data_IF_016759369396
#
_entry.id   IF_016759369396
#
_cell.length_a   1.000
_cell.length_b   1.000
_cell.length_c   1.000
_cell.angle_alpha   90.00
_cell.angle_beta   90.00
_cell.angle_gamma   90.00
#
_symmetry.space_group_name_H-M   'P 1'
#
loop_
_entity.id
_entity.type
_entity.pdbx_description
1 polymer ?
#
# COMPACT_ATOMS: atom_id res chain seq x y z
N UNK A 1 -16.91 -15.63 -16.63
CA UNK A 1 -16.15 -14.56 -15.63
C UNK A 1 -15.81 -15.50 -14.15
N UNK A 2 -16.98 -16.12 -13.68
CA UNK A 2 -16.85 -16.93 -12.41
C UNK A 2 -15.53 -17.53 -12.34
N UNK A 3 -15.11 -17.99 -12.71
CA UNK A 3 -13.91 -18.66 -12.79
C UNK A 3 -12.69 -18.35 -12.63
N UNK A 4 -12.36 -16.82 -12.76
CA UNK A 4 -10.76 -16.37 -12.83
C UNK A 4 -10.40 -15.50 -11.66
N UNK A 5 -11.19 -15.19 -10.63
CA UNK A 5 -10.94 -14.71 -9.63
C UNK A 5 -10.44 -15.24 -8.53
N UNK A 6 -10.68 -16.58 -8.37
CA UNK A 6 -10.50 -17.70 -7.49
C UNK A 6 -8.80 -18.06 -7.01
N UNK A 7 -7.91 -17.14 -8.09
CA UNK A 7 -6.10 -17.53 -8.08
C UNK A 7 -5.40 -16.52 -7.43
N UNK A 8 -6.24 -15.25 -7.19
CA UNK A 8 -5.23 -14.05 -6.72
C UNK A 8 -4.42 -14.01 -5.01
N UNK A 9 -5.59 -15.29 -4.36
CA UNK A 9 -4.94 -15.48 -2.91
C UNK A 9 -4.36 -16.59 -2.55
N UNK A 10 -4.03 -17.03 -3.61
CA UNK A 10 -3.30 -18.66 -3.37
C UNK A 10 -2.07 -18.80 -3.66
N UNK A 11 -0.71 -17.97 -3.97
CA UNK A 11 0.31 -17.67 -4.43
C UNK A 11 1.38 -17.72 -2.76
N UNK A 12 0.81 -17.52 -2.13
CA UNK A 12 2.30 -18.07 -1.12
C UNK A 12 2.42 -19.27 -0.14
N UNK A 13 2.59 -20.08 -0.69
CA UNK A 13 2.97 -21.86 -0.19
C UNK A 13 3.32 -22.26 -1.35
N UNK A 14 4.38 -22.79 -1.60
CA UNK A 14 5.04 -24.07 -2.06
C UNK A 14 6.20 -23.69 -2.46
N UNK A 15 7.70 -23.44 -1.46
CA UNK A 15 8.91 -23.95 -2.07
C UNK A 15 8.80 -25.26 -1.10
N UNK A 16 9.32 -26.35 -1.10
CA UNK A 16 9.66 -27.02 -0.49
C UNK A 16 11.18 -27.31 -0.16
N UNK A 17 11.30 -27.26 1.23
CA UNK A 17 12.78 -27.26 2.21
C UNK A 17 13.49 -29.02 2.04
N UNK A 18 14.38 -29.27 0.97
CA UNK A 18 14.59 -30.57 1.43
C UNK A 18 15.91 -30.45 2.54
N UNK A 19 15.45 -31.30 3.57
CA UNK A 19 16.70 -31.29 4.50
C UNK A 19 17.44 -31.71 4.28
N UNK A 20 18.80 -31.38 5.07
CA UNK A 20 20.06 -32.00 4.80
C UNK A 20 20.57 -32.09 6.18
N UNK A 21 20.71 -33.12 6.98
CA UNK A 21 20.90 -33.76 8.39
C UNK A 21 22.54 -33.99 8.25
N UNK A 22 22.92 -33.60 9.22
CA UNK A 22 24.28 -33.49 9.60
C UNK A 22 24.66 -33.57 10.99
N UNK A 23 24.60 -34.72 11.69
CA UNK A 23 25.15 -34.31 13.10
C UNK A 23 26.47 -34.28 12.95
N UNK A 24 27.06 -32.86 14.43
CA UNK A 24 27.90 -33.55 15.38
C UNK A 24 28.33 -32.78 16.54
N UNK A 25 28.46 -32.90 17.93
CA UNK A 25 28.29 -32.57 18.98
C UNK A 25 29.63 -31.75 19.23
N UNK A 26 29.37 -31.32 20.46
CA UNK A 26 30.63 -30.58 22.17
C UNK A 26 31.19 -29.75 22.15
N UNK A 27 31.13 -29.22 22.86
CA UNK A 27 32.15 -28.00 23.84
C UNK A 27 31.08 -26.67 24.27
N UNK A 28 30.63 -26.97 25.43
CA UNK A 28 30.28 -26.85 26.57
C UNK A 28 31.48 -25.64 26.90
N UNK A 29 30.89 -24.25 27.09
CA UNK A 29 31.58 -22.80 28.40
C UNK A 29 30.46 -21.58 27.87
N UNK A 30 29.71 -22.17 29.38
CA UNK A 30 29.18 -20.70 29.90
C UNK A 30 29.53 -19.51 29.88
N UNK A 31 29.23 -18.24 28.98
CA UNK A 31 29.77 -17.11 29.66
C UNK A 31 28.10 -16.32 29.29
N UNK A 32 27.50 -16.08 30.61
CA UNK A 32 26.38 -14.76 30.58
C UNK A 32 27.14 -13.43 30.57
N UNK A 33 26.39 -12.93 29.34
CA UNK A 33 26.41 -12.00 28.99
C UNK A 33 25.49 -11.41 28.76
N UNK A 34 25.35 -10.38 30.21
CA UNK A 34 24.17 -9.43 30.44
C UNK A 34 24.12 -8.36 29.50
N UNK A 35 23.29 -8.48 27.95
CA UNK A 35 23.01 -7.74 27.23
C UNK A 35 21.86 -6.58 27.73
N UNK A 36 22.30 -5.70 28.39
CA UNK A 36 21.90 -4.51 28.62
C UNK A 36 21.56 -3.79 27.48
N UNK A 37 19.78 -4.13 26.91
CA UNK A 37 19.69 -3.48 25.79
C UNK A 37 19.53 -1.78 25.98
N UNK A 38 20.66 -1.34 25.79
CA UNK A 38 20.59 0.04 25.45
C UNK A 38 19.04 0.94 24.22
N UNK A 39 17.86 1.08 25.17
CA UNK A 39 17.03 1.55 24.38
C UNK A 39 17.53 2.58 23.66
N UNK A 40 17.50 3.01 21.95
CA UNK A 40 17.96 3.88 21.58
C UNK A 40 16.82 4.63 21.93
N UNK A 41 17.39 5.87 22.56
CA UNK A 41 15.95 7.29 22.19
C UNK A 41 15.27 7.28 21.23
N UNK A 42 14.50 7.00 21.35
CA UNK A 42 13.26 6.92 19.95
C UNK A 42 13.61 8.88 19.90
N UNK A 43 14.22 9.50 19.25
CA UNK A 43 14.32 10.46 18.61
C UNK A 43 13.35 10.67 17.43
N UNK A 44 11.55 11.08 17.88
CA UNK A 44 10.73 11.50 17.10
C UNK A 44 11.22 12.72 16.50
N UNK A 45 10.91 13.03 15.30
CA UNK A 45 11.18 14.21 14.73
C UNK A 45 10.14 14.69 14.93
N UNK A 46 9.59 15.42 16.06
CA UNK A 46 9.03 16.92 15.96
C UNK A 46 9.24 18.06 15.65
N UNK A 47 8.99 17.94 14.11
CA UNK A 47 8.77 19.44 13.84
C UNK A 47 8.07 20.57 13.76
N UNK A 48 7.94 21.70 13.39
CA UNK A 48 6.99 22.57 13.30
C UNK A 48 5.96 21.76 12.58
N UNK A 49 4.65 21.87 13.35
CA UNK A 49 3.34 21.49 12.07
C UNK A 49 3.20 22.35 10.90
N UNK A 50 3.65 22.34 9.63
CA UNK A 50 3.39 23.43 8.80
C UNK A 50 2.05 23.59 8.59
N UNK A 51 0.66 22.37 8.66
CA UNK A 51 -1.01 22.70 7.94
C UNK A 51 -1.12 22.32 6.76
N UNK A 52 -0.20 22.02 6.17
CA UNK A 52 -0.59 21.93 4.34
C UNK A 52 -1.57 21.38 3.88
N UNK A 53 -2.25 22.48 3.27
CA UNK A 53 -3.07 22.20 2.49
C UNK A 53 -3.63 21.00 2.00
N UNK A 54 -4.48 20.79 1.02
CA UNK A 54 -4.63 19.76 -0.19
C UNK A 54 -3.91 19.95 -1.07
N UNK A 55 -3.52 20.79 -1.72
CA UNK A 55 -2.77 20.92 -2.93
C UNK A 55 -0.87 20.82 -2.60
N UNK A 56 -0.63 21.74 -0.94
CA UNK A 56 0.64 21.20 -1.13
C UNK A 56 0.74 20.40 -0.28
N UNK A 57 -0.05 19.29 0.56
CA UNK A 57 0.10 17.91 0.76
C UNK A 57 0.14 16.83 -0.59
N UNK A 58 -0.34 17.17 -1.59
CA UNK A 58 -0.41 16.21 -2.88
C UNK A 58 1.19 16.51 -3.46
N UNK A 59 1.45 18.11 -4.03
CA UNK A 59 2.84 18.13 -4.41
C UNK A 59 3.87 17.73 -3.30
N UNK A 60 4.07 17.39 -1.80
CA UNK A 60 5.15 16.94 -1.16
C UNK A 60 5.26 15.42 -0.81
N UNK A 61 3.72 15.06 -0.97
CA UNK A 61 3.79 13.15 -1.08
C UNK A 61 4.83 12.96 -2.57
N UNK A 62 4.47 13.46 -3.79
CA UNK A 62 4.82 13.59 -4.82
C UNK A 62 4.46 11.54 -5.35
N UNK A 63 6.04 11.14 -5.85
CA UNK A 63 5.97 9.64 -6.42
C UNK A 63 6.25 9.01 -4.72
N UNK A 64 5.65 8.26 -4.52
CA UNK A 64 5.23 6.83 -3.24
C UNK A 64 6.02 5.46 -4.33
N UNK A 65 6.23 4.65 -2.85
CA UNK A 65 6.79 3.54 -3.31
C UNK A 65 6.11 2.71 -2.25
N UNK A 66 5.87 1.49 -2.10
CA UNK A 66 5.11 0.34 -1.30
C UNK A 66 6.09 -0.16 -0.62
N UNK A 67 6.81 -0.20 0.88
CA UNK A 67 7.27 -1.74 1.33
C UNK A 67 6.50 -2.96 1.44
N UNK A 68 6.11 -3.26 0.21
CA UNK A 68 5.02 -4.62 0.43
C UNK A 68 5.91 -6.14 0.65
N UNK A 69 5.12 -6.98 0.92
CA UNK A 69 5.06 -8.07 1.36
C UNK A 69 6.67 -8.14 2.62
N UNK A 70 6.58 -7.30 3.37
CA UNK A 70 7.24 -7.47 4.83
C UNK A 70 6.22 -7.05 6.16
N UNK A 71 6.16 -6.25 6.37
CA UNK A 71 5.07 -5.68 7.82
C UNK A 71 3.45 -6.50 7.75
N UNK A 72 3.08 -6.37 6.34
CA UNK A 72 2.06 -7.35 6.50
C UNK A 72 2.27 -8.93 6.09
N UNK A 73 3.35 -9.30 5.67
CA UNK A 73 3.54 -11.11 6.09
C UNK A 73 3.16 -11.33 6.92
N UNK A 74 2.82 -12.76 6.84
CA UNK A 74 2.51 -13.49 7.78
C UNK A 74 2.65 -15.07 7.70
N UNK A 75 2.85 -15.62 8.62
CA UNK A 75 3.02 -17.08 8.60
C UNK A 75 1.59 -17.87 9.48
N UNK A 76 0.76 -18.54 9.31
CA UNK A 76 -0.22 -19.19 10.23
C UNK A 76 -0.63 -17.86 11.15
N UNK A 77 -0.71 -16.91 10.35
CA UNK A 77 -1.46 -15.88 11.14
C UNK A 77 -0.50 -15.04 12.23
N UNK A 78 0.64 -15.58 12.15
CA UNK A 78 1.72 -14.30 12.87
C UNK A 78 2.30 -13.64 11.85
N UNK A 79 2.13 -12.25 12.24
CA UNK A 79 2.91 -11.47 11.08
C UNK A 79 4.68 -11.27 12.04
N UNK A 80 5.52 -11.26 10.34
CA UNK A 80 6.43 -11.40 10.49
C UNK A 80 7.73 -10.65 9.26
N UNK A 81 7.96 -9.81 9.15
CA UNK A 81 8.64 -8.78 7.85
C UNK A 81 9.43 -9.90 7.12
N UNK A 82 9.59 -11.32 7.66
CA UNK A 82 10.44 -12.29 6.78
C UNK A 82 9.66 -13.15 6.30
N UNK A 83 8.27 -13.83 6.22
CA UNK A 83 7.51 -14.19 6.24
C UNK A 83 7.44 -14.38 5.17
N UNK A 84 7.49 -13.90 4.30
CA UNK A 84 7.51 -14.31 2.40
C UNK A 84 8.74 -14.16 2.06
N UNK A 85 9.98 -14.33 2.50
CA UNK A 85 11.12 -14.52 1.81
C UNK A 85 11.75 -12.93 1.80
N UNK A 86 11.70 -11.47 1.93
CA UNK A 86 12.23 -10.83 2.11
C UNK A 86 13.15 -11.07 3.49
N UNK A 87 14.27 -9.91 3.50
CA UNK A 87 15.21 -9.37 4.30
C UNK A 87 14.12 -8.95 5.53
N UNK A 88 14.93 -8.61 6.79
CA UNK A 88 14.49 -7.74 7.16
C UNK A 88 15.21 -6.31 6.57
N UNK A 89 13.80 -5.63 7.54
CA UNK A 89 14.00 -4.22 6.94
C UNK A 89 14.75 -3.07 7.52
N UNK A 90 15.78 -2.04 6.81
CA UNK A 90 17.01 -1.46 7.30
C UNK A 90 16.80 -0.15 6.68
N UNK A 91 17.28 0.74 7.65
CA UNK A 91 17.23 2.36 7.21
C UNK A 91 18.16 2.67 5.51
N UNK A 92 18.86 1.97 5.31
CA UNK A 92 19.61 1.99 4.09
C UNK A 92 18.80 1.46 3.30
N UNK A 93 17.91 0.32 3.34
CA UNK A 93 16.65 0.25 1.89
C UNK A 93 15.81 1.75 1.99
N UNK A 94 15.66 2.15 3.05
CA UNK A 94 14.58 3.20 3.06
C UNK A 94 15.40 4.39 2.27
N UNK A 95 16.75 4.83 2.79
CA UNK A 95 17.71 6.06 2.31
C UNK A 95 18.06 5.67 0.34
N UNK A 96 18.10 4.41 -0.05
CA UNK A 96 17.86 4.16 -1.38
C UNK A 96 16.73 4.21 -2.07
N UNK A 97 15.60 4.29 -1.47
CA UNK A 97 14.63 4.72 -1.93
C UNK A 97 14.33 6.25 -2.13
N UNK A 98 14.54 6.70 -1.13
CA UNK A 98 15.00 8.20 -1.01
C UNK A 98 15.70 8.78 -2.68
N UNK A 99 16.61 8.31 -2.19
CA UNK A 99 18.07 8.83 -3.65
C UNK A 99 17.23 8.09 -4.71
N UNK A 100 16.33 7.36 -5.59
CA UNK A 100 15.81 7.22 -6.04
C UNK A 100 14.28 8.38 -6.26
N UNK A 101 13.99 9.29 -5.65
CA UNK A 101 13.29 10.37 -5.80
C UNK A 101 12.19 9.84 -5.31
N UNK A 102 11.75 9.31 -4.51
CA UNK A 102 10.58 9.01 -4.04
C UNK A 102 10.23 9.60 -2.99
N UNK A 103 9.10 10.06 -2.54
CA UNK A 103 8.89 10.93 -1.63
C UNK A 103 8.41 10.46 -0.37
N UNK A 104 7.00 9.20 -0.81
CA UNK A 104 6.33 8.83 0.33
C UNK A 104 6.91 6.94 0.02
N UNK A 105 6.70 6.52 1.44
CA UNK A 105 6.84 5.24 1.53
C UNK A 105 5.37 4.52 2.36
N UNK A 106 4.79 3.96 1.97
CA UNK A 106 3.57 3.39 2.29
C UNK A 106 3.91 1.74 2.88
N UNK A 107 3.46 1.77 4.27
CA UNK A 107 4.12 0.60 5.10
C UNK A 107 2.56 -0.22 5.71
N UNK A 108 2.99 -1.63 4.52
CA UNK A 108 1.76 -2.04 4.80
C UNK A 108 2.19 -3.12 5.85
N UNK A 109 1.10 -2.91 7.16
CA UNK A 109 1.55 -3.62 8.67
C UNK A 109 -0.02 -4.82 8.61
N UNK A 110 -0.01 -5.77 9.02
CA UNK A 110 -0.67 -6.66 9.78
C UNK A 110 -0.24 -6.83 11.24
N UNK A 111 -1.41 -6.91 11.96
CA UNK A 111 -1.47 -7.18 13.38
C UNK A 111 -1.71 -8.64 13.25
N UNK A 112 -3.19 -9.38 12.73
CA UNK A 112 -3.44 -10.80 12.87
C UNK A 112 -3.37 -11.02 14.48
N UNK A 113 -2.50 -12.32 14.76
CA UNK A 113 -2.28 -12.90 16.26
C UNK A 113 -1.40 -12.29 16.99
N UNK A 114 -0.70 -10.95 16.57
CA UNK A 114 0.18 -10.22 17.44
C UNK A 114 -1.30 -9.14 18.42
N UNK A 115 -2.20 -9.39 18.22
CA UNK A 115 -3.71 -8.70 19.04
C UNK A 115 -3.95 -9.94 20.10
N UNK A 116 -3.99 -9.04 21.36
CA UNK A 116 -4.33 -10.27 22.57
C UNK A 116 -6.18 -10.43 22.36
N UNK A 117 -6.66 -10.77 23.44
CA UNK A 117 -7.96 -11.27 23.65
C UNK A 117 -8.56 -10.10 23.90
N UNK A 118 -9.91 -9.77 24.33
CA UNK A 118 -10.95 -8.87 24.31
C UNK A 118 -10.52 -9.03 25.59
N UNK A 119 -11.31 -7.99 26.83
CA UNK A 119 -11.87 -6.73 25.92
C UNK A 119 -10.38 -5.82 25.53
N UNK A 120 -9.54 -5.96 25.77
CA UNK A 120 -8.62 -4.85 25.54
C UNK A 120 -7.44 -4.83 24.03
N UNK A 121 -7.64 -5.98 23.58
CA UNK A 121 -7.35 -6.21 21.89
C UNK A 121 -6.08 -5.97 22.50
N UNK A 122 -4.61 -6.00 23.10
CA UNK A 122 -3.83 -5.68 23.38
C UNK A 122 -3.05 -6.24 22.14
N UNK A 123 -1.93 -4.88 21.09
CA UNK A 123 -1.30 -5.22 20.44
C UNK A 123 -0.05 -5.70 21.10
N UNK A 124 0.77 -6.85 20.95
CA UNK A 124 2.03 -6.72 20.87
C UNK A 124 2.74 -5.98 20.57
N UNK A 125 3.65 -5.84 22.29
CA UNK A 125 4.55 -4.40 22.47
C UNK A 125 5.53 -4.57 21.35
N UNK A 126 6.39 -5.93 21.17
CA UNK A 126 7.89 -5.77 20.40
C UNK A 126 7.01 -5.71 19.12
N UNK A 127 5.89 -6.37 18.50
CA UNK A 127 5.58 -5.73 17.46
C UNK A 127 5.40 -4.44 17.02
N UNK A 128 4.90 -3.76 17.78
CA UNK A 128 4.43 -1.81 17.22
C UNK A 128 6.01 -1.40 17.83
N UNK A 129 6.55 -1.51 18.24
CA UNK A 129 8.32 -1.35 18.23
C UNK A 129 8.60 -1.59 17.32
N UNK A 130 8.43 -2.68 16.38
CA UNK A 130 8.99 -2.77 15.16
C UNK A 130 8.65 -2.19 14.11
N UNK A 131 6.95 -1.98 14.19
CA UNK A 131 6.38 -1.08 12.98
C UNK A 131 6.93 0.49 13.48
N UNK A 132 6.98 0.92 14.52
CA UNK A 132 7.33 2.58 15.04
C UNK A 132 8.78 2.50 14.67
N UNK A 133 9.92 1.35 14.74
CA UNK A 133 10.90 1.78 13.87
C UNK A 133 11.10 1.47 12.85
N UNK A 134 10.22 1.03 12.02
CA UNK A 134 10.40 1.00 10.47
C UNK A 134 9.74 2.31 9.93
N UNK A 135 8.26 2.96 10.84
CA UNK A 135 8.01 4.70 10.45
C UNK A 135 9.06 5.59 10.64
N UNK A 136 10.31 5.81 12.21
CA UNK A 136 11.24 5.92 12.29
C UNK A 136 12.31 6.34 11.05
N UNK A 137 12.63 4.91 10.76
CA UNK A 137 13.17 5.66 9.53
C UNK A 137 12.76 5.83 7.96
N UNK A 138 11.40 6.11 8.04
CA UNK A 138 10.69 6.80 6.89
C UNK A 138 10.84 8.30 7.38
N UNK A 139 10.55 8.90 8.16
CA UNK A 139 10.04 10.30 9.04
C UNK A 139 11.43 10.90 8.82
N UNK A 140 12.63 10.05 9.44
CA UNK A 140 13.73 10.25 9.96
C UNK A 140 14.29 11.01 8.21
N UNK A 141 14.15 10.37 7.31
CA UNK A 141 14.58 10.81 6.23
C UNK A 141 13.91 11.57 5.63
N UNK A 142 13.13 12.64 5.90
CA UNK A 142 12.54 13.21 5.60
C UNK A 142 11.68 12.82 4.00
N UNK A 143 10.54 11.76 4.51
CA UNK A 143 10.04 11.06 3.55
C UNK A 143 8.42 10.98 4.46
N UNK A 144 7.23 10.77 3.87
CA UNK A 144 6.44 10.67 4.15
C UNK A 144 5.78 8.88 4.08
N UNK A 145 5.38 8.82 5.52
CA UNK A 145 5.15 7.48 5.71
C UNK A 145 3.33 7.81 5.66
N UNK A 146 2.99 6.56 4.73
CA UNK A 146 1.73 5.93 5.05
C UNK A 146 1.51 4.63 5.82
N UNK A 147 0.84 4.27 7.17
CA UNK A 147 0.53 2.76 7.65
C UNK A 147 -0.54 2.99 7.83
N UNK A 148 -1.04 1.76 7.24
CA UNK A 148 -2.01 1.00 7.41
C UNK A 148 -2.46 -0.60 8.44
N UNK A 149 -3.95 -1.00 8.58
CA UNK A 149 -3.76 -1.97 8.89
C UNK A 149 -4.31 -2.82 7.39
N UNK A 150 -3.49 -3.86 6.69
CA UNK A 150 -3.32 -4.65 5.83
C UNK A 150 -4.05 -5.71 5.56
N UNK A 151 -3.18 -6.99 6.04
CA UNK A 151 -3.72 -7.95 6.09
C UNK A 151 -4.78 -8.80 6.75
N UNK A 152 -4.94 -7.80 7.66
CA UNK A 152 -6.28 -8.49 8.73
C UNK A 152 -7.56 -8.52 8.28
N UNK A 153 -7.86 -8.15 7.09
CA UNK A 153 -9.02 -8.20 6.40
C UNK A 153 -8.96 -9.30 5.09
N UNK A 154 -7.93 -9.66 4.98
CA UNK A 154 -7.99 -10.77 3.65
C UNK A 154 -8.70 -12.20 4.39
N UNK A 155 -9.87 -12.69 3.88
CA UNK A 155 -10.36 -14.39 4.30
C UNK A 155 -8.96 -14.99 3.86
N UNK A 156 -8.39 -14.78 3.04
CA UNK A 156 -7.23 -15.73 2.52
C UNK A 156 -5.67 -15.88 3.52
N UNK A 157 -5.47 -14.91 4.11
CA UNK A 157 -4.81 -14.71 5.59
C UNK A 157 -5.67 -15.52 6.51
N UNK A 158 -4.21 -16.08 6.65
CA UNK A 158 -5.04 -17.05 8.17
C UNK A 158 -4.89 -16.16 9.25
N UNK A 159 -6.38 -16.36 10.23
CA UNK A 159 -6.70 -15.15 11.45
C UNK A 159 -7.13 -13.93 11.01
N UNK A 160 -7.23 -13.67 9.34
CA UNK A 160 -7.97 -12.12 9.09
C UNK A 160 -9.33 -12.05 9.78
N UNK A 161 -9.77 -11.00 10.58
CA UNK A 161 -10.52 -11.09 10.97
C UNK A 161 -11.54 -9.43 10.83
N UNK A 162 -10.67 -8.56 10.43
CA UNK A 162 -11.33 -7.53 9.78
C UNK A 162 -12.44 -7.86 8.36
N UNK A 163 -13.36 -8.32 8.55
CA UNK A 163 -14.72 -8.69 7.72
C UNK A 163 -15.76 -7.84 7.72
N UNK A 164 -15.86 -7.49 6.48
CA UNK A 164 -17.34 -6.70 6.06
C UNK A 164 -18.87 -7.74 5.69
N UNK A 165 -18.52 -8.34 6.78
CA UNK A 165 -19.46 -9.66 6.99
C UNK A 165 -21.00 -9.22 6.98
N UNK A 166 -22.07 -9.68 7.21
CA UNK A 166 -23.31 -9.64 6.99
C UNK A 166 -23.92 -9.80 8.57
N UNK A 167 -23.37 -10.69 9.20
CA UNK A 167 -23.57 -11.00 10.41
C UNK A 167 -23.41 -9.63 11.71
N UNK A 168 -24.82 -9.45 11.99
CA UNK A 168 -24.51 -8.03 12.94
C UNK A 168 -24.06 -7.91 14.02
N UNK A 169 -23.94 -9.45 14.96
CA UNK A 169 -23.61 -9.87 16.23
C UNK A 169 -21.83 -9.93 16.00
N UNK A 170 -21.41 -10.54 14.82
CA UNK A 170 -20.01 -10.56 14.58
C UNK A 170 -19.29 -8.60 14.46
N UNK A 171 -19.94 -8.05 13.81
CA UNK A 171 -20.13 -7.11 13.57
C UNK A 171 -19.63 -6.04 14.85
N UNK A 172 -20.73 -6.78 15.99
CA UNK A 172 -20.11 -5.78 17.20
C UNK A 172 -19.01 -6.10 17.63
N UNK A 173 -18.26 -7.29 17.55
CA UNK A 173 -16.78 -7.50 18.11
C UNK A 173 -15.94 -6.86 17.24
N UNK A 174 -16.04 -7.57 15.80
CA UNK A 174 -15.22 -6.76 14.90
C UNK A 174 -15.05 -5.01 14.89
N UNK A 175 -16.37 -4.61 15.04
CA UNK A 175 -16.25 -3.01 15.50
C UNK A 175 -15.34 -2.46 16.98
N UNK A 176 -15.93 -3.49 17.70
CA UNK A 176 -15.41 -2.88 19.33
C UNK A 176 -13.60 -3.57 19.20
N UNK A 177 -13.42 -4.43 18.09
CA UNK A 177 -11.42 -4.56 18.30
C UNK A 177 -10.83 -3.70 17.22
N UNK A 178 -11.76 -3.11 16.37
CA UNK A 178 -10.95 -1.94 15.21
C UNK A 178 -10.78 -0.64 15.63
N UNK A 179 -11.72 -0.55 16.77
CA UNK A 179 -11.56 0.58 17.37
C UNK A 179 -10.09 0.75 18.44
N UNK A 180 -10.29 -0.80 19.55
CA UNK A 180 -9.55 -0.78 20.51
C UNK A 180 -7.62 -0.91 19.56
N UNK A 181 -8.01 -1.57 18.24
CA UNK A 181 -6.71 -1.81 17.93
C UNK A 181 -6.21 0.05 17.32
N UNK A 182 -7.03 0.59 16.51
CA UNK A 182 -6.71 2.25 16.34
C UNK A 182 -6.33 2.98 17.22
N UNK A 183 -6.93 2.50 18.28
CA UNK A 183 -6.74 3.77 19.46
C UNK A 183 -5.07 3.27 19.85
N UNK A 184 -4.35 2.32 19.91
CA UNK A 184 -3.35 2.00 20.40
C UNK A 184 -2.48 2.47 19.61
N UNK A 185 -2.10 2.21 18.32
CA UNK A 185 -1.73 2.81 17.04
C UNK A 185 -1.67 4.19 17.10
N UNK A 186 -3.02 5.15 17.30
CA UNK A 186 -3.18 6.32 17.04
C UNK A 186 -2.06 7.23 18.51
N UNK A 187 -2.39 6.24 19.41
CA UNK A 187 -1.66 6.82 20.97
C UNK A 187 -0.10 6.53 21.17
N UNK A 188 0.59 5.49 20.08
CA UNK A 188 1.56 5.39 20.25
C UNK A 188 2.46 6.27 19.24
N UNK A 189 1.89 6.73 18.05
CA UNK A 189 2.50 7.85 16.62
C UNK A 189 1.37 9.09 17.19
N UNK A 190 0.72 9.28 17.85
CA UNK A 190 -0.09 10.95 17.88
C UNK A 190 1.03 12.08 18.10
N UNK A 191 2.00 12.23 18.87
CA UNK A 191 3.19 13.03 18.86
C UNK A 191 4.28 13.52 17.41
N UNK A 192 3.88 12.22 16.18
CA UNK A 192 4.56 12.54 15.09
C UNK A 192 4.34 13.58 14.62
N UNK A 193 4.87 14.28 13.07
CA UNK A 193 4.53 15.72 12.78
C UNK A 193 3.47 14.73 11.51
N UNK A 194 2.89 16.01 10.44
CA UNK A 194 2.28 15.86 9.45
C UNK A 194 3.09 15.01 8.43
N UNK A 195 4.51 14.59 8.18
CA UNK A 195 4.82 13.11 7.52
C UNK A 195 4.41 11.94 7.88
N UNK A 196 3.49 11.99 8.88
CA UNK A 196 3.16 10.32 9.38
C UNK A 196 1.34 10.29 8.84
N UNK A 197 1.01 9.93 8.18
CA UNK A 197 -0.36 9.66 7.39
C UNK A 197 -0.83 7.92 7.81
N UNK A 198 -2.17 8.13 8.59
CA UNK A 198 -2.58 6.90 8.63
C UNK A 198 -4.02 6.62 7.53
N UNK A 199 -3.37 5.31 7.32
CA UNK A 199 -5.29 4.49 6.20
C UNK A 199 -5.75 3.83 7.31
N UNK A 200 -6.83 3.93 6.91
CA UNK A 200 -8.05 2.77 7.95
C UNK A 200 -7.63 1.02 7.42
N UNK A 201 -7.86 1.04 6.41
CA UNK A 201 -7.93 -0.76 6.11
C UNK A 201 -7.15 -0.55 4.73
N UNK A 202 -6.76 -1.53 3.96
CA UNK A 202 -6.42 -2.01 2.66
C UNK A 202 -7.60 -2.43 1.68
N UNK A 203 -7.46 -3.67 1.56
CA UNK A 203 -8.39 -3.79 -0.24
C UNK A 203 -9.89 -4.82 0.85
N UNK A 204 -10.84 -4.30 1.72
CA UNK A 204 -11.33 -4.65 2.48
C UNK A 204 -12.78 -4.95 1.22
N UNK A 205 -13.44 -6.14 1.54
CA UNK A 205 -15.13 -6.58 0.76
C UNK A 205 -15.60 -8.30 1.29
N UNK A 206 -16.50 -8.21 0.57
CA UNK A 206 -16.96 -9.45 1.15
C UNK A 206 -16.55 -11.06 0.26
N UNK A 207 -14.68 -11.00 -0.25
CA UNK A 207 -14.55 -11.58 -0.72
C UNK A 207 -15.18 -12.33 -2.17
N UNK A 208 -16.44 -11.53 -2.66
CA UNK A 208 -16.87 -11.84 -3.88
C UNK A 208 -17.16 -11.45 -4.70
N UNK A 209 -15.91 -11.23 -5.77
CA UNK A 209 -15.77 -10.48 -6.46
C UNK A 209 -16.96 -9.98 -7.71
N UNK A 210 -17.27 -8.72 -7.41
CA UNK A 210 -18.57 -8.03 -8.03
C UNK A 210 -18.89 -6.84 -7.57
N UNK A 211 -20.04 -6.87 -7.75
CA UNK A 211 -20.61 -5.56 -7.31
C UNK A 211 -20.50 -5.59 -5.55
N UNK A 212 -20.55 -4.45 -5.14
CA UNK A 212 -20.67 -4.25 -3.73
C UNK A 212 -21.92 -4.62 -3.07
N UNK A 213 -21.77 -5.55 -1.90
CA UNK A 213 -23.33 -5.73 -1.61
C UNK A 213 -23.13 -4.61 -0.59
N UNK A 214 -25.03 -3.79 -0.30
CA UNK A 214 -25.30 -2.66 0.22
C UNK A 214 -24.69 -2.94 1.98
N UNK A 215 -24.71 -3.74 2.45
CA UNK A 215 -24.53 -4.32 4.36
C UNK A 215 -23.27 -3.98 4.24
N UNK A 216 -22.30 -5.13 3.59
CA UNK A 216 -20.87 -4.95 3.51
C UNK A 216 -20.59 -3.97 3.13
N UNK A 217 -21.06 -2.52 2.46
CA UNK A 217 -20.08 -1.71 2.00
C UNK A 217 -20.32 -0.39 3.42
N UNK A 218 -21.87 -0.65 4.29
CA UNK A 218 -22.23 -0.10 4.97
C UNK A 218 -20.85 -0.56 6.31
N UNK A 219 -20.83 -1.61 6.55
CA UNK A 219 -19.70 -1.59 7.80
C UNK A 219 -18.62 -1.30 7.21
N UNK A 220 -18.15 -1.20 5.67
CA UNK A 220 -16.78 -0.03 5.61
C UNK A 220 -16.65 1.11 5.63
N UNK A 221 -18.42 1.26 5.59
CA UNK A 221 -18.37 3.19 5.96
C UNK A 221 -18.43 3.25 7.68
N UNK A 222 -18.72 2.31 8.23
CA UNK A 222 -18.98 2.49 9.71
C UNK A 222 -17.26 2.03 10.22
N UNK A 223 -16.31 1.02 9.47
CA UNK A 223 -14.72 0.90 10.07
C UNK A 223 -14.36 3.12 9.40
N UNK A 224 -14.75 3.21 8.61
CA UNK A 224 -13.82 4.37 8.80
C UNK A 224 -14.48 5.79 9.08
N UNK A 225 -15.88 5.86 10.30
CA UNK A 225 -15.91 6.44 10.88
C UNK A 225 -15.29 6.16 12.17
N UNK A 226 -15.61 5.36 12.45
CA UNK A 226 -14.26 4.28 14.09
C UNK A 226 -13.03 4.77 13.74
N UNK A 227 -12.61 4.79 12.50
CA UNK A 227 -11.10 5.23 12.49
C UNK A 227 -11.36 6.40 12.76
N UNK A 228 -12.02 7.54 11.92
CA UNK A 228 -11.49 9.07 12.44
C UNK A 228 -11.84 9.45 13.25
N UNK A 229 -13.21 9.12 13.99
CA UNK A 229 -13.32 9.55 15.46
C UNK A 229 -12.37 8.72 16.63
N UNK A 230 -11.74 7.49 16.29
CA UNK A 230 -11.20 7.15 17.40
C UNK A 230 -9.35 8.16 17.51
N UNK A 231 -9.24 8.05 15.82
CA UNK A 231 -7.98 8.91 15.75
C UNK A 231 -7.94 10.00 16.31
N UNK A 232 -8.84 10.73 16.16
CA UNK A 232 -9.51 12.65 16.54
C UNK A 232 -8.72 12.52 17.79
N UNK A 233 -9.65 11.62 18.80
CA UNK A 233 -9.95 11.41 19.96
C UNK A 233 -9.00 11.32 21.01
N UNK A 234 -7.55 10.57 20.47
CA UNK A 234 -6.30 10.57 20.75
C UNK A 234 -5.41 11.84 20.88
N UNK A 235 -6.30 13.09 20.33
CA UNK A 235 -5.69 14.29 20.75
C UNK A 235 -4.15 15.01 20.17
N UNK A 236 -3.23 15.30 20.37
CA UNK A 236 -2.07 15.84 19.96
C UNK A 236 -2.36 16.18 18.41
N UNK A 237 -0.89 15.97 17.66
CA UNK A 237 -0.80 15.98 16.08
C UNK A 237 -2.05 15.13 15.65
N UNK A 238 -2.51 13.60 16.48
CA UNK A 238 -3.69 13.38 15.52
C UNK A 238 -5.19 14.28 15.62
N UNK A 239 -5.10 15.16 16.12
CA UNK A 239 -6.36 15.92 15.98
C UNK A 239 -6.63 16.72 14.64
N UNK A 240 -5.73 16.79 13.69
CA UNK A 240 -5.01 17.74 12.66
C UNK A 240 -4.74 16.64 11.11
N UNK A 241 -4.24 15.47 11.76
CA UNK A 241 -3.64 14.43 11.50
C UNK A 241 -4.33 14.16 9.74
N UNK A 242 -3.21 14.15 8.66
CA UNK A 242 -4.34 13.95 7.59
C UNK A 242 -4.42 12.07 7.52
N UNK A 243 -6.02 11.60 7.59
CA UNK A 243 -6.31 10.39 7.47
C UNK A 243 -7.07 9.61 6.10
N UNK A 244 -6.32 8.54 5.40
CA UNK A 244 -6.73 7.85 4.36
C UNK A 244 -7.81 7.01 4.46
N UNK A 245 -8.80 7.08 4.00
CA UNK A 245 -9.71 5.96 3.47
C UNK A 245 -10.14 5.19 2.36
N UNK A 246 -10.49 4.04 2.63
CA UNK A 246 -10.46 2.46 1.91
C UNK A 246 -11.85 2.46 1.37
N UNK A 247 -12.25 2.85 0.04
CA UNK A 247 -13.39 2.21 -0.31
C UNK A 247 -13.52 0.71 -0.22
N UNK A 248 -14.72 0.66 -0.71
CA UNK A 248 -14.68 -0.97 -1.62
C UNK A 248 -13.85 -1.93 -1.82
N UNK A 249 -12.85 -2.51 -1.70
CA UNK A 249 -11.81 -2.95 -2.57
C UNK A 249 -10.73 -2.33 -2.93
N UNK A 250 -10.42 -0.71 -2.55
CA UNK A 250 -9.71 0.35 -2.74
C UNK A 250 -10.21 0.53 -4.53
N UNK A 251 -11.00 -0.13 -5.17
CA UNK A 251 -11.72 -0.52 -6.59
C UNK A 251 -12.28 1.24 -6.59
N UNK A 252 -11.47 1.64 -7.60
CA UNK A 252 -12.33 3.33 -8.18
C UNK A 252 -13.63 3.69 -8.43
N UNK A 253 -14.27 2.53 -9.48
CA UNK A 253 -15.43 2.15 -9.52
C UNK A 253 -16.22 2.12 -8.69
N UNK A 254 -15.91 1.41 -7.76
CA UNK A 254 -16.81 1.09 -6.06
C UNK A 254 -16.79 2.36 -5.58
N UNK A 255 -15.29 2.99 -5.52
CA UNK A 255 -15.62 3.94 -4.32
C UNK A 255 -15.82 5.57 -4.86
N UNK A 256 -15.72 5.93 -6.18
CA UNK A 256 -15.97 7.13 -7.03
C UNK A 256 -17.46 7.30 -7.77
N UNK A 257 -18.11 5.88 -7.83
CA UNK A 257 -19.60 5.48 -8.23
C UNK A 257 -20.78 5.91 -6.95
N UNK A 258 -21.43 5.26 -8.07
CA UNK A 258 -22.93 5.35 -7.13
C UNK A 258 -23.30 3.86 -6.15
N UNK A 259 -22.03 3.12 -5.50
CA UNK A 259 -22.23 1.78 -5.10
C UNK A 259 -22.19 2.10 -3.46
N UNK A 260 -21.95 3.19 -2.88
CA UNK A 260 -22.49 3.66 -1.11
C UNK A 260 -21.10 3.76 -0.65
N UNK A 261 -20.18 4.46 -1.08
CA UNK A 261 -19.19 4.72 -0.40
C UNK A 261 -20.13 6.57 0.44
N UNK A 262 -19.11 6.42 1.68
CA UNK A 262 -19.67 7.48 2.16
C UNK A 262 -18.70 7.85 2.96
N UNK A 263 -17.88 9.35 2.82
CA UNK A 263 -17.31 9.94 3.25
C UNK A 263 -17.82 10.35 4.96
N UNK A 264 -16.77 9.82 5.92
CA UNK A 264 -17.33 9.93 7.76
C UNK A 264 -17.40 11.16 7.52
N UNK A 265 -17.94 11.70 8.52
CA UNK A 265 -17.56 13.06 9.78
C UNK A 265 -16.51 13.37 10.59
N UNK A 266 -15.84 14.75 10.25
CA UNK A 266 -14.77 14.35 10.95
C UNK A 266 -14.84 15.84 11.81
N UNK A 267 -15.85 15.32 12.55
CA UNK A 267 -16.64 16.93 13.98
C UNK A 267 -15.22 17.11 14.83
N UNK A 268 -14.09 16.07 14.94
CA UNK A 268 -13.20 16.68 15.85
C UNK A 268 -11.83 16.98 15.38
N UNK A 269 -11.92 17.51 13.94
CA UNK A 269 -10.78 18.00 13.50
C UNK A 269 -10.63 19.16 13.93
N UNK A 270 -9.04 19.42 14.70
CA UNK A 270 -8.61 20.75 14.84
C UNK A 270 -7.97 21.73 13.93
N UNK A 271 -7.86 21.09 12.77
CA UNK A 271 -7.24 21.93 11.76
C UNK A 271 -8.16 22.47 11.02
N UNK A 272 -7.76 23.52 10.37
CA UNK A 272 -7.86 24.34 9.44
C UNK A 272 -8.47 23.84 7.84
N UNK A 273 -9.64 23.44 7.28
CA UNK A 273 -10.38 22.50 6.50
C UNK A 273 -9.86 21.54 6.40
N UNK A 274 -10.34 20.61 5.53
CA UNK A 274 -10.07 19.27 5.13
C UNK A 274 -9.30 18.60 5.47
N UNK A 275 -8.75 17.35 6.25
CA UNK A 275 -8.04 16.40 6.62
C UNK A 275 -7.95 14.93 6.31
N UNK A 276 -9.22 14.55 6.03
CA UNK A 276 -9.61 13.16 4.40
C UNK A 276 -8.61 13.28 3.67
N UNK A 277 -8.47 12.17 3.06
CA UNK A 277 -7.64 11.43 2.29
C UNK A 277 -8.35 10.20 1.46
N UNK A 278 -8.97 10.18 0.33
CA UNK A 278 -9.21 8.82 -0.33
C UNK A 278 -7.96 7.87 -0.59
N UNK A 279 -8.54 6.35 -0.79
CA UNK A 279 -7.71 5.84 -1.01
C UNK A 279 -8.26 4.70 -2.11
N UNK A 280 -7.40 4.37 -3.18
CA UNK A 280 -7.71 3.53 -3.96
C UNK A 280 -6.70 2.75 -4.75
N UNK A 281 -6.58 1.73 -5.27
CA UNK A 281 -5.62 0.82 -6.14
C UNK A 281 -6.07 0.96 -7.33
N UNK A 282 -4.44 0.71 -8.73
CA UNK A 282 -5.01 0.91 -10.02
C UNK A 282 -4.16 -0.09 -10.09
N UNK A 283 -4.96 -1.71 -11.16
CA UNK A 283 -4.14 -2.17 -11.85
C UNK A 283 -4.45 -2.68 -12.85
N UNK A 284 -5.26 -1.91 -13.54
CA UNK A 284 -5.97 -2.12 -15.12
C UNK A 284 -5.23 -1.78 -16.74
N UNK A 285 -5.54 -2.88 -17.20
CA UNK A 285 -6.10 -3.98 -17.51
C UNK A 285 -5.41 -4.82 -16.04
N UNK A 286 -5.85 -6.16 -15.72
CA UNK A 286 -5.40 -6.94 -15.14
C UNK A 286 -4.80 -7.89 -15.95
N UNK A 287 -4.82 -8.46 -16.99
CA UNK A 287 -4.15 -9.56 -17.72
C UNK A 287 -2.79 -8.89 -18.24
N UNK A 288 -2.18 -7.30 -18.51
CA UNK A 288 -1.04 -6.57 -18.32
C UNK A 288 -0.60 -6.08 -16.89
N UNK A 289 -1.19 -6.24 -16.52
CA UNK A 289 -0.53 -5.80 -14.88
C UNK A 289 -0.09 -6.84 -14.36
N UNK A 290 -1.18 -8.12 -13.77
CA UNK A 290 -1.37 -9.19 -12.69
C UNK A 290 -1.44 -10.20 -13.22
N UNK A 291 -1.94 -10.44 -14.20
CA UNK A 291 -1.77 -12.07 -14.97
C UNK A 291 -0.61 -12.62 -15.22
N UNK A 292 -0.60 -13.84 -14.45
CA UNK A 292 0.67 -14.50 -14.62
C UNK A 292 0.27 -15.90 -15.29
N UNK A 293 -1.37 -15.97 -16.11
CA UNK A 293 -0.92 -17.22 -16.84
C UNK A 293 0.17 -17.04 -18.22
N UNK A 294 0.50 -17.86 -19.02
CA UNK A 294 1.25 -17.68 -20.13
C UNK A 294 0.24 -17.40 -20.92
N UNK A 295 -0.76 -18.27 -20.99
CA UNK A 295 -2.04 -17.76 -22.10
C UNK A 295 -2.89 -17.21 -22.12
N UNK A 296 -3.12 -16.11 -21.06
CA UNK A 296 -3.62 -15.01 -21.08
C UNK A 296 -2.95 -13.69 -20.65
N UNK A 297 -2.10 -13.37 -20.65
CA UNK A 297 -1.57 -12.69 -19.86
C UNK A 297 -0.90 -11.84 -21.50
N UNK A 298 -1.02 -10.27 -21.31
CA UNK A 298 -0.67 -9.72 -22.11
C UNK A 298 0.58 -8.71 -22.34
N UNK A 299 1.11 -8.80 -23.22
CA UNK A 299 2.75 -8.37 -23.49
C UNK A 299 2.88 -6.66 -23.68
N UNK A 300 1.99 -6.35 -24.32
CA UNK A 300 1.79 -4.73 -24.92
C UNK A 300 0.77 -4.61 -24.35
N UNK A 301 0.66 -3.08 -24.29
CA UNK A 301 -0.05 -1.68 -23.73
C UNK A 301 -0.45 -1.04 -24.60
N UNK A 302 -1.02 0.17 -25.03
CA UNK A 302 -1.13 1.69 -25.04
C UNK A 302 -1.61 1.44 -27.10
N UNK A 303 -1.92 3.06 -27.33
CA UNK A 303 -1.73 3.00 -28.63
C UNK A 303 -0.73 2.06 -29.87
N UNK A 304 -0.09 2.32 -29.18
CA UNK A 304 1.79 1.72 -29.96
C UNK A 304 1.23 0.06 -30.16
N UNK A 305 0.65 -0.58 -29.01
CA UNK A 305 0.69 -2.10 -28.95
C UNK A 305 0.14 -2.55 -30.67
N UNK A 306 0.61 -3.39 -31.06
CA UNK A 306 0.61 -4.58 -32.30
C UNK A 306 -0.25 -5.92 -32.19
N UNK A 307 0.49 -6.25 -31.12
CA UNK A 307 -0.33 -7.43 -31.03
C UNK A 307 -0.20 -8.06 -29.27
N UNK A 308 -1.36 -9.26 -29.26
CA UNK A 308 -0.79 -9.57 -27.65
C UNK A 308 -1.07 -8.47 -26.80
N UNK A 309 -2.29 -7.40 -26.98
CA UNK A 309 -2.80 -6.90 -25.97
C UNK A 309 -4.33 -6.24 -26.19
N UNK A 310 -4.94 -6.14 -24.84
CA UNK A 310 -6.54 -6.16 -24.27
C UNK A 310 -6.98 -5.07 -25.17
N UNK A 311 -8.41 -5.17 -25.61
CA UNK A 311 -9.17 -3.76 -26.46
C UNK A 311 -9.91 -3.15 -25.52
N UNK A 312 -9.67 -3.00 -24.15
CA UNK A 312 -10.20 -2.36 -22.59
C UNK A 312 -9.13 -1.83 -22.22
N UNK A 313 -8.95 -1.20 -21.06
CA UNK A 313 -8.24 -0.80 -20.49
C UNK A 313 -7.06 -0.05 -20.86
N UNK A 314 -7.30 0.88 -22.09
CA UNK A 314 -5.92 1.54 -22.73
C UNK A 314 -5.66 3.00 -22.03
N UNK A 315 -5.38 3.80 -23.07
CA UNK A 315 -4.99 5.65 -22.61
C UNK A 315 -5.92 5.94 -21.90
N UNK A 316 -7.05 6.17 -23.08
CA UNK A 316 -8.73 6.82 -22.66
C UNK A 316 -9.00 6.30 -21.69
N UNK A 317 -9.43 4.81 -20.93
CA UNK A 317 -9.75 4.37 -20.01
C UNK A 317 -8.89 4.78 -19.07
N UNK A 318 -7.32 5.11 -19.23
CA UNK A 318 -6.53 5.64 -17.91
C UNK A 318 -7.12 7.18 -17.49
N UNK A 319 -7.25 7.90 -18.97
CA UNK A 319 -7.81 9.16 -18.53
C UNK A 319 -9.04 9.43 -18.38
N UNK A 320 -10.03 8.86 -18.26
CA UNK A 320 -11.55 8.45 -18.20
C UNK A 320 -11.06 8.42 -16.27
N UNK A 321 -10.59 7.16 -15.60
CA UNK A 321 -10.70 7.32 -14.20
C UNK A 321 -9.94 7.81 -13.76
N UNK A 322 -8.53 8.54 -13.80
CA UNK A 322 -8.11 9.29 -13.17
C UNK A 322 -9.07 10.76 -13.41
N UNK A 323 -9.50 11.45 -14.71
CA UNK A 323 -10.79 12.08 -13.96
C UNK A 323 -11.95 11.79 -13.45
N UNK A 324 -11.81 10.89 -13.25
CA UNK A 324 -13.24 10.50 -12.65
C UNK A 324 -13.23 10.89 -10.94
N UNK A 325 -11.72 10.34 -10.54
CA UNK A 325 -10.71 10.77 -9.69
C UNK A 325 -11.27 11.76 -8.78
N UNK A 326 -10.41 12.87 -9.75
CA UNK A 326 -10.89 14.38 -9.60
C UNK A 326 -11.91 14.90 -9.96
N UNK A 327 -12.86 14.66 -10.48
CA UNK A 327 -14.34 15.09 -10.04
C UNK A 327 -15.12 15.36 -9.02
N UNK A 328 -14.74 13.54 -8.68
CA UNK A 328 -15.47 12.94 -7.86
C UNK A 328 -14.92 13.61 -6.03
N UNK A 329 -13.87 13.89 -6.01
CA UNK A 329 -13.20 14.05 -4.88
C UNK A 329 -11.89 15.08 -4.68
N UNK A 330 -10.73 15.22 -5.43
CA UNK A 330 -9.88 16.02 -5.77
C UNK A 330 -10.24 17.30 -6.42
N UNK A 331 -11.38 17.96 -7.37
CA UNK A 331 -12.00 19.15 -6.89
C UNK A 331 -13.09 19.42 -5.59
N UNK A 332 -13.12 18.74 -4.72
CA UNK A 332 -13.76 19.11 -3.93
C UNK A 332 -13.13 18.82 -2.49
N UNK A 333 -11.64 19.06 -2.96
CA UNK A 333 -11.02 19.35 -1.37
C UNK A 333 -10.51 17.76 -0.60
N UNK A 334 -10.70 16.79 -1.06
CA UNK A 334 -10.05 15.45 -0.62
C UNK A 334 -8.69 15.03 -1.73
N UNK A 335 -7.88 15.40 -0.90
CA UNK A 335 -6.86 14.32 -1.91
C UNK A 335 -6.90 12.62 -2.06
N UNK A 336 -6.26 12.54 -3.51
CA UNK A 336 -6.62 10.91 -3.27
C UNK A 336 -4.70 10.17 -3.60
N UNK A 337 -4.97 8.91 -3.06
CA UNK A 337 -3.54 8.35 -3.13
C UNK A 337 -3.97 7.31 -3.84
N UNK A 338 -3.46 6.88 -5.16
CA UNK A 338 -3.41 5.71 -5.18
C UNK A 338 -2.46 4.88 -4.38
N UNK A 339 -2.50 3.99 -3.83
CA UNK A 339 -2.34 3.30 -3.07
C UNK A 339 -1.51 2.40 -3.02
N UNK A 340 -1.80 1.38 -4.42
CA UNK A 340 -1.31 0.15 -5.10
C UNK A 340 -1.21 0.47 -6.52
N UNK A 341 -0.29 0.73 -7.02
CA UNK A 341 0.11 0.29 -8.73
C UNK A 341 1.37 -0.28 -8.79
N UNK A 342 1.03 -0.58 -10.30
CA UNK A 342 2.16 -1.59 -11.11
C UNK A 342 1.76 -2.67 -12.18
N UNK A 343 3.17 -2.98 -12.51
CA UNK A 343 2.72 -4.02 -13.64
C UNK A 343 4.01 -5.20 -13.16
N UNK A 344 3.65 -6.56 -13.20
CA UNK A 344 4.21 -7.39 -12.81
C UNK A 344 5.48 -7.59 -13.74
N UNK A 345 6.83 -8.01 -13.92
CA UNK A 345 7.80 -8.28 -14.55
C UNK A 345 7.79 -9.27 -15.27
N UNK A 346 7.05 -9.54 -16.21
CA UNK A 346 6.95 -10.45 -17.97
C UNK A 346 7.81 -10.98 -18.98
N UNK A 347 9.35 -10.51 -18.90
CA UNK A 347 10.36 -10.19 -19.72
C UNK A 347 10.26 -11.88 -20.10
N UNK A 348 10.54 -12.56 -19.69
CA UNK A 348 9.81 -14.38 -19.78
C UNK A 348 9.25 -14.72 -21.26
N UNK A 349 8.08 -13.77 -20.93
CA UNK A 349 7.00 -14.22 -21.73
C UNK A 349 7.04 -13.20 -23.21
N UNK A 350 8.15 -12.27 -23.17
CA UNK A 350 8.29 -11.53 -24.11
C UNK A 350 9.50 -10.06 -24.06
N UNK A 351 10.33 -10.27 -25.21
CA UNK A 351 11.56 -9.50 -25.12
C UNK A 351 11.00 -8.24 -25.04
N UNK A 352 10.04 -7.77 -25.69
CA UNK A 352 9.52 -6.46 -26.04
C UNK A 352 8.68 -5.85 -24.60
N UNK A 353 8.54 -6.70 -23.81
CA UNK A 353 7.24 -6.39 -22.65
C UNK A 353 7.59 -5.56 -21.91
N UNK A 354 9.43 -4.92 -21.87
CA UNK A 354 9.61 -4.35 -20.65
C UNK A 354 9.47 -2.67 -20.94
N UNK A 355 9.48 -2.21 -22.67
CA UNK A 355 9.16 -1.19 -22.82
C UNK A 355 8.03 -0.92 -22.79
N UNK A 356 7.06 -1.93 -23.16
CA UNK A 356 5.54 -1.28 -22.52
C UNK A 356 5.58 -1.21 -20.97
N UNK A 357 5.98 -1.83 -20.56
CA UNK A 357 5.54 -1.67 -19.05
C UNK A 357 6.11 -0.63 -18.87
N UNK A 358 7.28 -0.04 -19.10
CA UNK A 358 7.40 1.18 -19.14
C UNK A 358 6.60 2.62 -19.44
N UNK A 359 6.25 2.32 -20.55
CA UNK A 359 5.16 3.03 -21.22
C UNK A 359 3.93 3.31 -20.40
N UNK A 360 3.38 1.79 -20.22
CA UNK A 360 2.21 1.68 -19.26
C UNK A 360 2.44 2.63 -17.86
N UNK A 361 3.64 2.62 -17.00
CA UNK A 361 4.08 3.37 -15.81
C UNK A 361 4.23 4.60 -16.10
N UNK A 362 5.15 5.17 -17.27
CA UNK A 362 4.92 6.44 -17.24
C UNK A 362 3.72 7.36 -17.51
N UNK A 363 2.95 6.60 -18.45
CA UNK A 363 1.13 7.22 -18.57
C UNK A 363 0.27 7.07 -17.29
N UNK A 364 0.72 6.21 -16.47
CA UNK A 364 -0.59 6.31 -15.66
C UNK A 364 -0.01 7.33 -14.11
N UNK A 365 1.47 7.65 -14.04
CA UNK A 365 1.96 8.56 -13.66
C UNK A 365 1.81 9.72 -13.58
N UNK A 366 1.73 10.22 -15.37
CA UNK A 366 1.11 11.35 -15.63
C UNK A 366 -0.21 11.46 -16.06
N UNK A 367 -1.09 10.84 -16.04
CA UNK A 367 -2.14 10.87 -15.62
C UNK A 367 -3.04 10.85 -14.44
N UNK A 368 -2.33 10.86 -13.56
CA UNK A 368 -2.24 10.32 -11.89
C UNK A 368 -1.84 11.76 -11.80
N UNK A 369 -0.82 12.56 -11.80
CA UNK A 369 -0.45 14.21 -11.43
C UNK A 369 -1.36 14.83 -11.73
N UNK A 370 -1.52 14.76 -13.10
CA UNK A 370 -2.35 15.98 -13.89
C UNK A 370 -3.97 16.03 -13.16
N UNK A 371 -4.05 14.70 -12.62
CA UNK A 371 -5.93 14.91 -12.07
C UNK A 371 -5.52 14.92 -10.24
N UNK A 372 -4.30 15.41 -9.57
CA UNK A 372 -3.95 15.44 -8.16
C UNK A 372 -4.22 14.27 -7.45
N UNK A 373 -3.86 13.34 -8.05
CA UNK A 373 -3.58 12.08 -7.56
C UNK A 373 -1.87 11.97 -6.96
N UNK A 374 -2.11 11.34 -5.99
CA UNK A 374 -0.86 10.90 -5.12
C UNK A 374 -0.39 9.27 -5.52
N UNK A 375 0.13 9.20 -6.72
CA UNK A 375 0.77 7.48 -7.21
C UNK A 375 1.53 6.57 -5.88
N UNK A 376 1.64 5.54 -5.61
CA UNK A 376 2.27 5.09 -5.01
C UNK A 376 2.84 3.50 -5.85
N UNK A 377 3.51 3.16 -5.95
CA UNK A 377 4.42 1.68 -6.94
C UNK A 377 4.17 0.78 -5.86
N UNK A 378 3.44 0.02 -6.28
CA UNK A 378 4.11 -1.40 -5.72
C UNK A 378 4.98 -2.22 -5.42
N UNK A 379 5.83 -2.54 -4.67
CA UNK A 379 7.24 -3.53 -4.58
C UNK A 379 6.88 -4.19 -3.44
N UNK A 380 7.19 -5.39 -3.98
CA UNK A 380 6.69 -6.47 -2.99
C UNK A 380 8.57 -7.31 -3.27
N UNK A 381 9.25 -6.70 -3.21
CA UNK A 381 10.65 -6.87 -2.93
C UNK A 381 11.11 -8.35 -4.06
N UNK A 382 9.61 -8.66 -4.65
CA UNK A 382 10.39 -10.04 -5.41
C UNK A 382 11.40 -9.37 -6.89
N UNK A 383 12.89 -9.27 -7.33
CA UNK A 383 13.00 -8.49 -8.27
C UNK A 383 12.93 -9.59 -9.93
N UNK A 384 12.83 -11.09 -9.77
CA UNK A 384 12.61 -11.90 -10.71
C UNK A 384 11.04 -11.60 -11.48
N UNK A 385 11.25 -12.71 -12.46
CA UNK A 385 9.86 -13.11 -12.87
C UNK A 385 8.54 -12.84 -12.00
N UNK A 386 7.45 -12.00 -12.57
CA UNK A 386 6.27 -12.06 -11.98
C UNK A 386 6.63 -11.22 -10.94
N UNK A 387 7.91 -10.43 -10.35
CA UNK A 387 7.90 -9.72 -9.27
C UNK A 387 7.74 -8.46 -9.84
N UNK A 388 7.30 -7.52 -8.61
CA UNK A 388 7.75 -5.98 -8.64
C UNK A 388 8.54 -5.04 -8.22
N UNK A 389 9.44 -5.48 -7.66
CA UNK A 389 10.90 -5.38 -6.99
C UNK A 389 11.70 -4.51 -8.27
N UNK A 390 11.91 -3.50 -7.66
CA UNK A 390 12.81 -2.32 -8.37
C UNK A 390 13.51 -2.25 -7.78
N UNK A 391 13.99 -2.46 -6.73
CA UNK A 391 15.62 -2.41 -5.37
C UNK A 391 15.22 -3.72 -4.97
N UNK A 392 16.55 -4.49 -4.96
CA UNK A 392 16.87 -5.50 -4.13
C UNK A 392 17.63 -5.42 -2.97
N UNK A 393 16.12 -6.03 -1.85
CA UNK A 393 16.25 -5.03 -0.17
C UNK A 393 17.57 -5.96 0.53
N UNK A 394 18.25 -6.83 -0.14
CA UNK A 394 19.28 -7.42 0.19
C UNK A 394 20.60 -6.37 0.49
N UNK A 395 20.88 -5.78 -0.39
CA UNK A 395 22.10 -5.31 -0.58
C UNK A 395 21.83 -3.56 -1.39
N UNK A 396 20.44 -3.27 -1.95
CA UNK A 396 19.99 -2.27 -1.63
C UNK A 396 20.06 -1.67 -3.63
N UNK A 397 20.33 -2.98 -3.94
CA UNK A 397 21.01 -2.63 -5.71
C UNK A 397 19.48 -2.01 -6.46
N UNK A 398 19.75 -1.34 -7.28
CA UNK A 398 18.70 -0.67 -8.47
C UNK A 398 18.45 -2.25 -9.36
N UNK A 399 16.90 -2.44 -9.13
CA UNK A 399 17.06 -3.46 -10.40
C UNK A 399 16.37 -3.45 -11.26
N UNK A 400 15.61 -2.16 -11.75
CA UNK A 400 14.64 -2.06 -12.91
C UNK A 400 15.30 -0.21 -12.84
N UNK A 401 15.93 0.26 -13.18
CA UNK A 401 16.38 1.45 -13.21
C UNK A 401 15.32 2.00 -14.59
N UNK A 402 14.84 1.98 -15.48
CA UNK A 402 14.24 2.38 -16.67
C UNK A 402 12.44 2.32 -15.90
N UNK A 403 12.65 1.32 -15.32
CA UNK A 403 10.74 1.19 -15.15
C UNK A 403 10.67 3.03 -13.80
N UNK A 404 11.84 2.88 -13.19
CA UNK A 404 12.00 4.07 -11.50
C UNK A 404 12.13 5.37 -12.91
N UNK A 405 13.10 5.27 -13.73
CA UNK A 405 13.04 6.29 -14.56
C UNK A 405 11.67 7.10 -15.34
N UNK A 406 11.01 6.40 -16.15
CA UNK A 406 9.57 6.43 -16.42
C UNK A 406 8.68 6.97 -15.27
N UNK A 407 9.09 6.34 -13.98
CA UNK A 407 8.11 7.16 -13.02
C UNK A 407 8.25 8.40 -12.64
N UNK A 408 9.52 8.42 -12.42
CA UNK A 408 10.32 10.14 -11.97
C UNK A 408 10.47 11.00 -12.93
N UNK A 409 10.06 10.73 -14.26
CA UNK A 409 10.18 11.33 -15.40
C UNK A 409 8.82 12.11 -14.97
N UNK A 410 7.50 11.40 -15.22
CA UNK A 410 5.89 11.32 -15.53
C UNK A 410 6.06 12.55 -14.43
N UNK A 411 6.57 11.96 -12.78
CA UNK A 411 6.20 12.52 -11.53
C UNK A 411 6.61 13.99 -11.72
N UNK A 412 7.86 14.04 -11.96
CA UNK A 412 8.96 15.53 -12.19
C UNK A 412 8.44 16.34 -13.78
N UNK A 413 7.98 15.95 -14.46
CA UNK A 413 7.70 16.67 -15.93
C UNK A 413 6.86 18.07 -15.22
N UNK A 414 7.07 19.03 -16.17
CA UNK A 414 6.19 20.38 -15.84
C UNK A 414 5.65 20.81 -17.44
N UNK A 415 3.94 20.30 -16.99
CA UNK A 415 3.36 20.98 -18.17
C UNK A 415 2.86 19.37 -18.95
N UNK A 416 2.45 20.11 -20.52
CA UNK A 416 2.33 18.91 -21.24
C UNK A 416 3.32 18.55 -22.14
N UNK A 417 3.58 17.30 -22.04
CA UNK A 417 4.23 16.91 -22.60
C UNK A 417 4.41 15.23 -23.08
N UNK A 418 4.70 14.85 -24.27
CA UNK A 418 3.96 13.50 -25.19
C UNK A 418 5.07 12.40 -24.95
N UNK A 419 4.25 11.68 -24.08
CA UNK A 419 4.80 10.02 -23.85
C UNK A 419 5.79 9.73 -25.09
N UNK A 420 6.93 9.37 -25.20
CA UNK A 420 7.99 9.18 -26.46
C UNK A 420 6.96 7.30 -26.50
N UNK A 421 6.92 7.24 -27.98
CA UNK A 421 6.64 5.75 -28.35
C UNK A 421 7.34 4.31 -27.60
N UNK A 422 7.35 3.16 -27.09
CA UNK A 422 7.80 2.64 -26.53
C UNK A 422 9.09 2.39 -27.78
N UNK A 423 10.25 2.03 -27.22
CA UNK A 423 11.40 1.82 -28.21
C UNK A 423 11.12 0.80 -29.15
N UNK A 424 11.49 1.24 -30.56
CA UNK A 424 11.10 -0.12 -31.60
C UNK A 424 9.23 0.06 -32.14
N UNK A 425 8.71 0.84 -31.62
CA UNK A 425 7.78 0.98 -31.91
C UNK A 425 6.87 2.35 -32.46
N UNK A 426 7.73 2.58 -32.46
CA UNK A 426 7.55 4.14 -33.50
C UNK A 426 6.34 3.91 -34.72
N UNK A 427 5.71 4.42 -34.93
CA UNK A 427 4.72 4.72 -36.24
C UNK A 427 5.63 5.64 -37.02
N UNK A 428 5.37 4.31 -37.72
CA UNK A 428 6.43 4.75 -39.00
C UNK A 428 5.20 5.54 -40.22
#
# INVERSE_FOLDING_TARGET
MRTFFKRMAALAAAIAVTAFSGCSSTGNTSAETTATSAQAEIVSKTSEWNDLDQTEITSAMGMGWNLGNQLEASNSGIPSETAWGNPVITEELIKTVKEQGFKTVRIPVSYLLKIGDAPDYKINDEWLNRVQEVVDYVVNNDLYAVVNMHGDGYYTVDKGWLLCVEDDEKQVEIKAKYEAVWKQIAERFKDYDEHLIFESMNEEFDNTYGKPNPKGYENINAYNQIFVDTVRKTGSNNAKRWLLLSGWNTNIEYTAGDFGFVIPTDSHCEANGNRLMISVHYYDPYNFTLDENMTSAKTQWGKYAVENFDNWGQEDYVDSTMKKLNDTFVSKGYPVIIGEMGVQNKSHVSDTFNVFRCYWMEYVVKAAKENGCIPIYWDNGWNGDKGFGVINRTNCEITQPELIAAMMKAMNSDGDYEIAAPAGFEKK
#
